data_IF_177364863254
#
_entry.id   IF_177364863254
#
_cell.length_a   1.000
_cell.length_b   1.000
_cell.length_c   1.000
_cell.angle_alpha   90.00
_cell.angle_beta   90.00
_cell.angle_gamma   90.00
#
_symmetry.space_group_name_H-M   'P 1'
#
loop_
_entity.id
_entity.type
_entity.pdbx_description
1 polymer ?
#
# COMPACT_ATOMS: atom_id res chain seq x y z
N UNK A 1 2.62 -32.92 -34.12
CA UNK A 1 3.76 -33.09 -35.47
C UNK A 1 2.97 -32.18 -36.20
N UNK A 2 4.41 -31.65 -37.26
CA UNK A 2 4.66 -30.61 -37.99
C UNK A 2 4.38 -28.98 -36.89
N UNK A 3 5.26 -28.44 -36.79
CA UNK A 3 6.66 -28.10 -37.90
C UNK A 3 7.33 -26.86 -37.94
N UNK A 4 8.14 -26.67 -36.80
CA UNK A 4 9.12 -25.96 -37.55
C UNK A 4 9.61 -24.82 -38.44
N UNK A 5 10.09 -23.96 -38.02
CA UNK A 5 10.94 -22.62 -38.86
C UNK A 5 11.88 -22.21 -38.23
N UNK A 6 13.34 -22.61 -38.26
CA UNK A 6 14.26 -21.67 -37.97
C UNK A 6 14.72 -20.63 -38.82
N UNK A 7 15.74 -19.80 -38.28
CA UNK A 7 16.16 -18.18 -38.97
C UNK A 7 16.96 -18.04 -38.40
N UNK A 8 18.21 -18.11 -38.51
CA UNK A 8 19.08 -18.01 -37.24
C UNK A 8 19.93 -16.55 -38.37
N UNK A 9 20.78 -16.18 -37.33
CA UNK A 9 21.41 -14.60 -37.75
C UNK A 9 22.32 -14.15 -36.79
N UNK A 10 23.21 -14.42 -37.15
CA UNK A 10 24.43 -13.84 -35.97
C UNK A 10 25.11 -12.76 -35.53
N UNK A 11 25.77 -12.33 -34.56
CA UNK A 11 26.24 -10.96 -34.49
C UNK A 11 26.91 -10.58 -33.52
N UNK A 12 27.98 -11.16 -33.24
CA UNK A 12 29.54 -10.51 -32.37
C UNK A 12 29.34 -10.88 -30.72
N UNK A 13 30.07 -11.23 -30.24
CA UNK A 13 30.43 -10.95 -28.66
C UNK A 13 31.66 -10.14 -28.83
N UNK A 14 31.62 -9.04 -27.46
CA UNK A 14 32.80 -8.38 -27.66
C UNK A 14 32.75 -8.63 -25.94
N UNK A 15 33.79 -8.70 -25.21
CA UNK A 15 34.14 -9.29 -23.66
C UNK A 15 34.52 -7.73 -23.26
N UNK A 16 34.45 -6.94 -22.68
CA UNK A 16 35.11 -5.91 -21.56
C UNK A 16 34.63 -4.83 -21.63
N UNK A 17 34.28 -4.80 -19.60
CA UNK A 17 34.19 -3.92 -18.69
C UNK A 17 33.34 -3.08 -18.94
N UNK A 18 32.15 -2.94 -18.65
CA UNK A 18 31.73 -1.77 -17.50
C UNK A 18 30.64 -2.56 -16.16
N UNK A 19 31.56 -3.06 -15.57
CA UNK A 19 30.74 -3.69 -14.13
C UNK A 19 30.73 -2.43 -13.44
N UNK A 20 29.55 -2.23 -12.78
CA UNK A 20 28.75 -1.01 -12.10
C UNK A 20 28.13 -0.14 -11.84
N UNK A 21 27.05 0.18 -12.08
CA UNK A 21 26.06 0.05 -10.80
C UNK A 21 24.71 -0.49 -10.91
N UNK A 22 24.28 -1.81 -10.87
CA UNK A 22 22.81 -1.81 -10.89
C UNK A 22 22.32 -2.64 -9.40
N UNK A 23 21.47 -1.50 -9.01
CA UNK A 23 20.88 -1.91 -7.61
C UNK A 23 19.50 -2.57 -8.13
N UNK A 24 19.53 -3.89 -8.93
CA UNK A 24 18.90 -5.04 -8.84
C UNK A 24 18.89 -6.28 -7.96
N UNK A 25 19.30 -5.95 -6.67
CA UNK A 25 19.48 -6.78 -5.93
C UNK A 25 18.20 -7.49 -5.22
N UNK A 26 18.27 -8.86 -4.63
CA UNK A 26 17.47 -9.71 -4.68
C UNK A 26 16.35 -9.54 -3.59
N UNK A 27 17.15 -8.36 -2.60
CA UNK A 27 17.23 -8.14 -1.27
C UNK A 27 15.48 -7.44 -0.94
N UNK A 28 15.46 -6.48 -1.85
CA UNK A 28 13.58 -5.84 -1.74
C UNK A 28 12.57 -6.62 -1.61
N UNK A 29 12.46 -8.01 -2.35
CA UNK A 29 11.08 -9.01 -2.40
C UNK A 29 11.18 -9.32 -1.16
N UNK A 30 12.64 -9.39 -0.45
CA UNK A 30 12.54 -10.55 0.58
C UNK A 30 11.94 -9.47 1.90
N UNK A 31 12.59 -8.47 2.00
CA UNK A 31 11.88 -7.49 3.02
C UNK A 31 10.37 -6.93 3.00
N UNK A 32 10.05 -6.84 1.63
CA UNK A 32 8.32 -7.27 1.36
C UNK A 32 7.68 -8.49 1.60
N UNK A 33 8.68 -9.74 1.47
CA UNK A 33 7.66 -10.64 2.05
C UNK A 33 7.49 -10.59 3.87
N UNK A 34 8.53 -10.57 4.89
CA UNK A 34 8.55 -10.38 5.87
C UNK A 34 7.93 -9.45 6.09
N UNK A 35 7.57 -8.34 5.43
CA UNK A 35 6.61 -7.70 6.32
C UNK A 35 5.26 -7.80 6.01
N UNK A 36 4.71 -8.57 4.81
CA UNK A 36 3.73 -8.99 4.78
C UNK A 36 3.44 -10.35 5.85
N UNK A 37 3.96 -11.07 5.97
CA UNK A 37 4.31 -11.64 6.92
C UNK A 37 4.15 -11.45 8.01
N UNK A 38 4.49 -10.33 8.86
CA UNK A 38 4.75 -9.81 9.98
C UNK A 38 3.46 -9.42 10.62
N UNK A 39 2.92 -8.58 9.49
CA UNK A 39 1.42 -7.27 9.58
C UNK A 39 0.52 -7.24 9.12
N UNK A 40 0.43 -8.72 8.04
CA UNK A 40 -0.55 -8.67 6.73
C UNK A 40 -1.00 -9.97 7.15
N UNK A 41 -0.84 -10.75 7.99
CA UNK A 41 -1.60 -12.10 8.65
C UNK A 41 -3.38 -11.77 8.62
N UNK A 42 -3.85 -12.21 7.62
CA UNK A 42 -5.46 -12.47 7.94
C UNK A 42 -5.70 -13.58 7.47
N UNK A 43 -6.71 -14.20 8.60
CA UNK A 43 -7.39 -15.04 8.18
C UNK A 43 -8.84 -15.15 7.91
N UNK A 44 -9.00 -14.45 6.74
CA UNK A 44 -10.41 -14.24 6.26
C UNK A 44 -11.46 -15.47 6.24
N UNK A 45 -12.54 -15.17 6.82
CA UNK A 45 -13.63 -16.48 6.60
C UNK A 45 -14.25 -16.51 5.04
N UNK A 46 -14.79 -17.52 5.31
CA UNK A 46 -15.56 -17.96 3.43
C UNK A 46 -15.86 -16.83 2.62
N UNK A 47 -16.52 -15.74 3.55
CA UNK A 47 -16.71 -14.57 2.72
C UNK A 47 -16.48 -13.32 3.23
N UNK A 48 -14.73 -13.23 3.07
CA UNK A 48 -13.87 -12.18 3.36
C UNK A 48 -12.98 -12.31 2.20
N UNK A 49 -12.12 -11.56 2.24
CA UNK A 49 -10.81 -11.08 0.59
C UNK A 49 -9.96 -10.52 1.75
N UNK A 50 -9.13 -10.68 1.29
CA UNK A 50 -7.76 -10.19 1.93
C UNK A 50 -6.71 -9.87 0.75
N UNK A 51 -6.45 -8.71 0.09
CA UNK A 51 -4.92 -8.27 -0.66
C UNK A 51 -4.40 -7.86 -0.25
N UNK A 52 -2.99 -7.64 -0.67
CA UNK A 52 -1.90 -6.89 -0.56
C UNK A 52 -1.34 -5.50 -1.75
N UNK A 53 -1.18 -4.80 -1.42
CA UNK A 53 -0.38 -4.12 -2.64
C UNK A 53 0.99 -2.90 -2.04
N UNK A 54 1.96 -3.36 -3.08
CA UNK A 54 3.45 -2.68 -2.66
C UNK A 54 3.44 -1.34 -3.39
N UNK A 55 3.83 -0.96 -2.91
CA UNK A 55 4.12 0.48 -3.74
C UNK A 55 5.94 1.17 -3.14
N UNK A 56 6.81 1.21 -3.70
CA UNK A 56 7.72 1.25 -4.15
C UNK A 56 7.86 2.97 -4.20
N UNK A 57 8.50 3.78 -2.96
CA UNK A 57 8.55 5.18 -3.52
C UNK A 57 10.25 6.15 -3.28
N UNK A 58 10.30 6.28 -3.89
CA UNK A 58 11.86 7.10 -3.95
C UNK A 58 11.72 8.17 -2.96
N UNK A 59 11.62 8.13 -1.83
CA UNK A 59 11.69 8.96 -0.70
C UNK A 59 12.28 8.27 1.13
N UNK A 60 12.90 9.16 1.73
CA UNK A 60 13.32 8.57 3.26
C UNK A 60 11.87 8.35 4.03
N UNK A 61 11.86 6.93 4.63
CA UNK A 61 10.99 6.51 5.01
C UNK A 61 10.38 7.72 5.95
N UNK A 62 11.15 8.15 6.67
CA UNK A 62 10.99 9.43 7.74
C UNK A 62 9.79 10.96 7.00
N UNK A 63 9.87 11.00 5.93
CA UNK A 63 9.20 11.82 5.04
C UNK A 63 7.74 11.07 4.64
N UNK A 64 7.72 9.62 4.25
CA UNK A 64 6.57 9.26 3.98
C UNK A 64 5.65 8.62 5.35
N UNK A 65 6.50 8.70 5.76
CA UNK A 65 5.73 8.63 7.61
C UNK A 65 4.91 9.21 7.97
N UNK A 66 5.53 10.60 8.07
CA UNK A 66 5.31 11.58 8.42
C UNK A 66 3.94 12.01 7.64
N UNK A 67 3.72 11.62 6.42
CA UNK A 67 2.67 11.83 5.99
C UNK A 67 1.39 11.08 5.83
N UNK A 68 1.75 9.58 5.43
CA UNK A 68 0.71 8.50 5.95
C UNK A 68 0.33 8.61 7.38
N UNK A 69 0.97 8.17 8.35
CA UNK A 69 0.38 8.46 9.63
C UNK A 69 -0.36 9.56 10.20
N UNK A 70 -0.45 10.31 9.42
CA UNK A 70 -2.11 11.49 9.56
C UNK A 70 -3.13 11.08 9.41
N UNK A 71 -3.79 10.38 10.64
CA UNK A 71 -5.31 9.77 10.48
C UNK A 71 -6.41 11.12 10.31
N UNK A 72 -5.39 12.37 10.87
CA UNK A 72 -6.66 13.92 10.42
C UNK A 72 -6.81 14.15 9.22
N UNK A 73 -5.84 13.55 8.04
CA UNK A 73 -5.51 14.67 7.00
C UNK A 73 -5.46 13.15 5.98
N UNK A 74 -6.33 12.17 5.73
CA UNK A 74 -6.17 11.31 4.58
C UNK A 74 -6.03 11.51 3.06
N UNK A 75 -6.54 13.10 3.10
CA UNK A 75 -6.89 13.65 1.95
C UNK A 75 -4.95 13.86 1.44
N UNK A 76 -4.34 14.53 1.75
CA UNK A 76 -2.95 14.74 1.35
C UNK A 76 -2.35 13.10 0.50
N UNK A 77 -3.10 12.23 0.46
CA UNK A 77 -2.29 10.71 0.06
C UNK A 77 -3.46 9.69 -0.53
N UNK A 78 -4.67 10.09 0.14
CA UNK A 78 -5.75 9.10 -0.72
C UNK A 78 -6.55 10.43 -1.35
N UNK A 79 -6.61 9.74 -3.26
CA UNK A 79 -7.29 10.86 -4.20
C UNK A 79 -8.52 11.15 -3.87
N UNK A 80 -9.92 10.52 -3.42
CA UNK A 80 -11.08 10.29 -3.53
C UNK A 80 -11.35 11.06 -2.77
N UNK A 81 -10.22 11.26 -1.38
CA UNK A 81 -10.92 12.19 0.10
C UNK A 81 -11.42 13.82 -0.47
N UNK A 82 -12.37 14.03 0.09
CA UNK A 82 -12.94 15.62 -0.22
C UNK A 82 -12.50 16.17 1.55
N UNK A 83 -13.16 15.50 2.73
CA UNK A 83 -12.85 15.82 3.64
C UNK A 83 -12.61 14.79 4.71
N UNK A 84 -11.73 15.14 5.69
CA UNK A 84 -12.03 14.30 7.25
C UNK A 84 -12.12 15.15 8.43
N UNK A 85 -13.26 14.65 9.34
CA UNK A 85 -13.54 15.24 10.40
C UNK A 85 -13.39 13.98 11.49
N UNK A 86 -12.06 14.26 12.38
CA UNK A 86 -11.56 13.39 13.47
C UNK A 86 -12.64 13.60 14.53
N UNK A 87 -13.04 12.84 15.29
CA UNK A 87 -14.08 13.06 16.44
C UNK A 87 -12.66 12.86 17.90
N UNK A 88 -12.65 13.81 18.65
CA UNK A 88 -12.13 14.37 19.83
C UNK A 88 -10.30 14.23 19.41
N UNK A 89 -9.72 14.07 19.79
CA UNK A 89 -8.04 13.90 20.08
C UNK A 89 -7.91 12.42 19.21
N UNK A 90 -6.29 12.72 18.63
CA UNK A 90 -5.73 11.65 17.49
C UNK A 90 -5.29 10.63 18.94
N UNK A 91 -5.53 9.33 18.39
CA UNK A 91 -5.18 8.25 19.61
C UNK A 91 -5.95 7.12 19.26
N UNK A 92 -5.52 6.10 19.34
CA UNK A 92 -5.75 4.49 19.47
C UNK A 92 -7.34 4.55 19.83
N UNK A 93 -8.34 4.15 19.01
CA UNK A 93 -9.65 3.96 19.25
C UNK A 93 -10.33 5.30 18.77
N UNK A 94 -9.90 6.62 18.21
CA UNK A 94 -10.68 7.33 17.70
C UNK A 94 -10.78 7.24 16.75
N UNK A 95 -12.08 7.72 16.25
CA UNK A 95 -12.92 7.52 15.05
C UNK A 95 -12.80 8.88 13.77
N UNK A 96 -12.73 8.69 12.98
CA UNK A 96 -12.74 9.74 12.07
C UNK A 96 -13.97 9.48 11.12
N UNK A 97 -14.51 10.55 10.45
CA UNK A 97 -15.41 10.72 9.19
C UNK A 97 -14.90 10.98 8.10
N UNK A 98 -14.65 10.15 7.09
CA UNK A 98 -14.03 11.07 6.10
C UNK A 98 -15.28 10.44 4.71
N UNK A 99 -15.15 12.19 4.13
CA UNK A 99 -16.15 12.22 3.28
C UNK A 99 -15.45 12.11 1.45
N UNK A 100 -16.23 11.37 0.96
CA UNK A 100 -15.65 10.84 -0.49
C UNK A 100 -16.39 12.22 -1.26
N UNK A 101 -15.43 12.46 -2.49
CA UNK A 101 -15.48 13.21 -3.40
C UNK A 101 -16.96 12.57 -4.34
N UNK A 102 -17.93 13.91 -4.78
CA UNK A 102 -19.18 13.53 -5.80
C UNK A 102 -18.85 12.70 -6.56
N UNK A 103 -20.18 12.20 -6.98
CA UNK A 103 -20.46 11.09 -8.16
C UNK A 103 -19.72 9.83 -7.73
N UNK A 104 -18.92 9.41 -7.10
CA UNK A 104 -18.56 8.28 -6.33
C UNK A 104 -20.12 7.14 -5.89
N UNK A 105 -20.04 6.07 -5.87
CA UNK A 105 -21.27 5.46 -5.42
C UNK A 105 -21.36 5.36 -3.68
N UNK A 106 -20.35 5.63 -2.97
CA UNK A 106 -19.97 5.84 -1.84
C UNK A 106 -19.79 7.40 -0.87
N UNK A 107 -19.97 7.78 -0.45
CA UNK A 107 -20.07 9.61 -0.21
C UNK A 107 -19.23 9.59 1.39
N UNK A 108 -19.71 8.41 2.08
CA UNK A 108 -19.35 8.62 3.77
C UNK A 108 -18.67 7.23 4.10
N UNK A 109 -17.45 7.32 5.16
CA UNK A 109 -17.05 6.20 5.78
C UNK A 109 -16.31 6.45 7.33
N UNK A 110 -17.03 5.68 8.36
CA UNK A 110 -16.62 5.98 9.76
C UNK A 110 -15.52 4.97 9.75
N UNK A 111 -13.91 5.59 10.34
CA UNK A 111 -13.24 4.97 10.48
C UNK A 111 -12.72 5.11 11.80
N UNK A 112 -12.09 3.99 12.41
CA UNK A 112 -11.31 3.85 13.61
C UNK A 112 -9.89 3.56 13.56
N UNK A 113 -9.17 4.57 14.32
CA UNK A 113 -7.70 3.82 14.92
C UNK A 113 -7.37 3.22 15.66
N UNK A 114 -7.14 1.41 14.82
CA UNK A 114 -6.98 -0.02 15.48
C UNK A 114 -5.24 0.46 15.84
N UNK A 115 -4.54 1.19 15.04
CA UNK A 115 -3.28 1.04 15.47
C UNK A 115 -2.30 2.17 15.07
N UNK A 116 -1.19 2.61 15.67
CA UNK A 116 -0.13 3.47 15.65
C UNK A 116 0.80 3.50 15.86
N UNK A 117 2.26 2.59 15.32
CA UNK A 117 3.71 2.83 15.68
C UNK A 117 4.42 3.56 15.19
N UNK A 118 4.96 4.39 15.53
CA UNK A 118 6.17 5.09 15.04
C UNK A 118 7.18 5.07 14.93
N UNK A 119 7.74 3.87 15.33
CA UNK A 119 9.16 3.10 15.42
C UNK A 119 9.15 1.96 14.59
N UNK A 120 8.19 0.88 13.97
CA UNK A 120 7.72 0.28 13.01
C UNK A 120 7.02 0.76 11.94
N UNK A 121 6.48 2.12 11.49
CA UNK A 121 5.95 3.01 11.13
C UNK A 121 4.21 2.14 10.34
N UNK A 122 3.22 1.73 11.63
CA UNK A 122 2.31 1.13 11.36
C UNK A 122 1.35 1.59 11.49
N UNK A 123 0.25 1.89 10.74
CA UNK A 123 -1.15 2.49 10.79
C UNK A 123 -1.78 2.12 10.53
N UNK A 124 -2.51 1.01 11.61
CA UNK A 124 -4.05 0.00 11.24
C UNK A 124 -5.32 0.77 11.54
N UNK A 125 -6.46 0.74 10.54
CA UNK A 125 -7.47 1.39 10.58
C UNK A 125 -8.62 0.35 10.01
N UNK A 126 -9.44 0.31 11.11
CA UNK A 126 -11.14 0.14 10.87
C UNK A 126 -11.91 0.42 10.00
N UNK A 127 -12.58 0.25 8.78
CA UNK A 127 -13.73 0.77 8.66
C UNK A 127 -14.83 0.03 9.53
N UNK A 128 -15.82 1.00 10.31
CA UNK A 128 -16.74 0.79 11.45
C UNK A 128 -18.36 0.80 10.52
N UNK A 129 -18.25 1.80 9.57
CA UNK A 129 -19.89 2.00 9.02
C UNK A 129 -19.41 2.89 7.95
N UNK A 130 -20.84 3.62 7.27
CA UNK A 130 -20.75 4.05 6.19
C UNK A 130 -21.56 3.37 4.72
N UNK A 131 -21.95 4.31 3.95
CA UNK A 131 -22.63 3.89 2.86
C UNK A 131 -22.17 3.47 1.96
N UNK A 132 -20.68 2.83 1.63
CA UNK A 132 -20.07 1.58 1.11
C UNK A 132 -19.78 0.45 1.03
N UNK A 133 -19.85 -0.26 0.64
CA UNK A 133 -20.27 -1.55 0.12
C UNK A 133 -19.17 -2.65 1.03
N UNK A 134 -18.04 -2.09 1.39
CA UNK A 134 -17.02 -2.69 2.35
C UNK A 134 -17.50 -2.97 3.94
N UNK A 135 -17.85 -4.28 4.56
CA UNK A 135 -18.63 -4.30 5.60
C UNK A 135 -17.18 -5.16 6.48
#
# INVERSE_FOLDING_TARGET
>A
MVGMNDGGGGGVRVPGLADEMNPTGPGGRAVEVDHVRCFHQHEPKENQCSSVVFKHIKAPVHLVWSLVRRFDQPQKYKPFVSRCIVQGGVGVGSLREVNIKSGLPATTSFERLEHLDDKEHILGIKIVGGDHRLK
#
